data_IF_151464421901
#
_entry.id   IF_151464421901
#
_cell.length_a   1.000
_cell.length_b   1.000
_cell.length_c   1.000
_cell.angle_alpha   90.00
_cell.angle_beta   90.00
_cell.angle_gamma   90.00
#
_symmetry.space_group_name_H-M   'P 1'
#
loop_
_entity.id
_entity.type
_entity.pdbx_description
1 polymer ?
#
# COMPACT_ATOMS: atom_id res chain seq x y z
N UNK A 1 -32.70 -30.95 -6.75
CA UNK A 1 -32.11 -30.87 -7.75
C UNK A 1 -31.11 -30.30 -6.70
N UNK A 2 -29.28 -30.69 -6.72
CA UNK A 2 -28.55 -30.21 -6.41
C UNK A 2 -27.85 -28.61 -6.53
N UNK A 3 -27.74 -28.01 -5.25
CA UNK A 3 -27.59 -26.88 -5.33
C UNK A 3 -25.84 -26.95 -6.00
N UNK A 4 -25.59 -25.64 -6.98
CA UNK A 4 -24.69 -25.42 -7.26
C UNK A 4 -23.91 -25.26 -6.13
N UNK A 5 -22.29 -25.77 -6.66
CA UNK A 5 -21.40 -24.80 -5.99
C UNK A 5 -21.21 -23.60 -5.99
N UNK A 6 -21.55 -22.98 -4.64
CA UNK A 6 -21.11 -21.39 -4.75
C UNK A 6 -19.70 -21.10 -4.44
N UNK A 7 -18.86 -20.05 -5.51
CA UNK A 7 -17.70 -19.66 -5.36
C UNK A 7 -17.26 -19.59 -6.99
N UNK A 8 -16.05 -18.78 -6.49
CA UNK A 8 -15.40 -18.66 -7.84
C UNK A 8 -14.34 -20.03 -8.34
N UNK A 9 -14.23 -20.67 -9.49
CA UNK A 9 -13.55 -21.58 -10.26
C UNK A 9 -12.64 -21.23 -11.41
N UNK A 10 -11.69 -21.38 -11.33
CA UNK A 10 -10.54 -21.30 -12.14
C UNK A 10 -10.97 -21.86 -13.67
N UNK A 11 -12.35 -23.00 -13.89
CA UNK A 11 -12.25 -23.89 -14.98
C UNK A 11 -11.47 -25.28 -14.36
N UNK A 12 -11.47 -26.16 -15.54
CA UNK A 12 -10.73 -27.67 -15.07
C UNK A 12 -11.36 -28.39 -14.13
N UNK A 13 -10.46 -29.23 -13.62
CA UNK A 13 -11.15 -29.88 -12.26
C UNK A 13 -10.70 -29.52 -10.88
N UNK A 14 -10.85 -29.62 -9.75
CA UNK A 14 -10.39 -29.30 -8.56
C UNK A 14 -8.79 -29.59 -8.80
N UNK A 15 -8.44 -30.42 -9.28
CA UNK A 15 -6.88 -31.24 -8.66
C UNK A 15 -5.82 -30.04 -9.89
N UNK A 16 -6.46 -29.74 -10.97
CA UNK A 16 -6.03 -28.76 -11.85
C UNK A 16 -6.02 -27.26 -11.22
N UNK A 17 -6.97 -27.14 -10.69
CA UNK A 17 -6.94 -25.21 -9.54
C UNK A 17 -6.14 -25.57 -8.74
N UNK A 18 -5.87 -26.83 -8.27
CA UNK A 18 -4.97 -27.23 -7.17
C UNK A 18 -3.58 -26.59 -7.51
N UNK A 19 -3.18 -27.00 -8.49
CA UNK A 19 -1.87 -26.59 -9.12
C UNK A 19 -1.74 -25.96 -9.80
N UNK A 20 -2.59 -25.15 -10.54
CA UNK A 20 -2.49 -23.97 -10.76
C UNK A 20 -2.02 -22.74 -9.85
N UNK A 21 -2.75 -23.07 -8.57
CA UNK A 21 -2.24 -21.91 -7.73
C UNK A 21 -0.95 -21.98 -7.40
N UNK A 22 -0.50 -23.41 -6.93
CA UNK A 22 0.87 -24.36 -6.45
C UNK A 22 2.00 -23.34 -7.30
N UNK A 23 1.69 -23.41 -8.50
CA UNK A 23 2.73 -23.17 -9.73
C UNK A 23 2.78 -21.48 -9.69
N UNK A 24 1.63 -20.47 -9.36
CA UNK A 24 1.24 -19.66 -9.22
C UNK A 24 2.04 -18.82 -7.70
N UNK A 25 2.13 -19.58 -6.70
CA UNK A 25 2.34 -19.31 -5.61
C UNK A 25 3.98 -19.52 -5.30
N UNK A 26 4.66 -20.57 -6.23
CA UNK A 26 5.86 -20.53 -6.52
C UNK A 26 6.28 -19.74 -7.17
N UNK A 27 6.14 -19.32 -8.65
CA UNK A 27 6.54 -18.19 -9.20
C UNK A 27 6.24 -16.58 -8.48
N UNK A 28 5.20 -16.33 -7.30
CA UNK A 28 5.14 -15.07 -7.01
C UNK A 28 6.18 -15.40 -5.75
N UNK A 29 6.69 -16.28 -4.81
CA UNK A 29 7.74 -16.25 -4.23
C UNK A 29 9.35 -16.61 -4.30
N UNK A 30 9.32 -16.82 -5.79
CA UNK A 30 10.61 -17.00 -6.88
C UNK A 30 10.74 -15.06 -7.02
N UNK A 31 9.88 -14.52 -7.91
CA UNK A 31 10.21 -13.56 -8.44
C UNK A 31 9.76 -12.45 -7.67
N UNK A 32 8.68 -12.65 -6.23
CA UNK A 32 8.28 -11.40 -5.70
C UNK A 32 7.24 -10.70 -6.48
N UNK A 33 7.07 -10.36 -7.28
CA UNK A 33 5.88 -10.25 -8.27
C UNK A 33 5.65 -11.20 -9.29
N UNK A 34 3.87 -11.01 -9.73
CA UNK A 34 3.98 -11.58 -10.60
C UNK A 34 2.45 -10.90 -11.48
N UNK A 35 2.49 -11.17 -13.14
CA UNK A 35 1.24 -10.23 -13.66
C UNK A 35 0.09 -11.61 -14.34
N UNK A 36 -0.94 -11.98 -13.83
CA UNK A 36 -1.77 -12.43 -14.24
C UNK A 36 -3.12 -12.16 -14.29
N UNK A 37 -3.86 -12.93 -14.70
CA UNK A 37 -5.72 -12.33 -15.11
C UNK A 37 -5.80 -12.30 -13.35
N UNK A 38 -7.08 -11.23 -13.57
CA UNK A 38 -7.43 -10.60 -12.67
C UNK A 38 -8.73 -11.77 -11.50
N UNK A 39 -8.85 -12.76 -11.91
CA UNK A 39 -9.73 -14.08 -10.96
C UNK A 39 -8.34 -14.58 -10.73
N UNK A 40 -7.75 -15.31 -11.07
CA UNK A 40 -6.41 -15.69 -10.85
C UNK A 40 -5.85 -14.65 -9.65
N UNK A 41 -5.34 -13.58 -9.49
CA UNK A 41 -4.78 -13.09 -8.39
C UNK A 41 -5.83 -12.92 -7.12
N UNK A 42 -6.89 -12.49 -7.71
CA UNK A 42 -8.12 -12.67 -6.21
C UNK A 42 -7.83 -13.99 -5.65
N UNK A 43 -7.84 -15.44 -6.48
CA UNK A 43 -7.96 -16.53 -5.92
C UNK A 43 -6.29 -16.68 -4.78
N UNK A 44 -5.02 -16.29 -5.57
CA UNK A 44 -3.73 -16.19 -5.47
C UNK A 44 -3.69 -15.95 -4.11
N UNK A 45 -4.16 -14.67 -3.63
CA UNK A 45 -4.11 -13.60 -2.44
C UNK A 45 -4.22 -14.40 -1.48
N UNK A 46 -5.49 -15.17 -1.23
CA UNK A 46 -5.81 -15.86 0.14
C UNK A 46 -4.95 -17.23 0.04
N UNK A 47 -4.50 -17.76 -0.73
CA UNK A 47 -3.78 -19.21 -0.89
C UNK A 47 -1.85 -18.60 -0.59
N UNK A 48 -1.62 -17.91 -1.10
CA UNK A 48 -0.48 -17.02 -0.71
C UNK A 48 0.03 -16.80 0.58
N UNK A 49 -1.58 -15.45 1.13
CA UNK A 49 -0.98 -15.13 2.46
C UNK A 49 -1.25 -16.41 3.75
N UNK A 50 -2.13 -17.40 3.64
CA UNK A 50 -1.95 -19.01 4.17
C UNK A 50 -0.40 -19.53 4.22
N UNK A 51 0.23 -19.53 3.14
CA UNK A 51 1.46 -20.10 3.54
C UNK A 51 2.68 -19.07 4.05
N UNK A 52 2.42 -17.76 3.98
CA UNK A 52 3.37 -16.88 4.25
C UNK A 52 3.19 -17.44 6.05
N UNK A 53 1.81 -16.84 6.43
CA UNK A 53 1.31 -16.86 7.85
C UNK A 53 2.08 -18.91 8.34
N UNK A 54 1.69 -19.88 7.97
CA UNK A 54 2.59 -20.59 8.31
C UNK A 54 4.12 -20.35 8.27
N UNK A 55 4.41 -20.24 7.39
CA UNK A 55 6.14 -20.01 7.27
C UNK A 55 6.13 -19.43 8.79
N UNK A 56 5.72 -18.27 8.65
CA UNK A 56 6.29 -17.29 9.97
C UNK A 56 6.07 -17.88 11.28
N UNK A 57 4.48 -18.86 11.60
CA UNK A 57 4.92 -19.87 12.53
C UNK A 57 6.20 -20.88 12.76
N UNK A 58 6.85 -20.78 11.73
CA UNK A 58 8.15 -21.97 11.68
C UNK A 58 8.04 -23.28 12.22
N UNK A 59 7.34 -23.67 12.98
CA UNK A 59 6.92 -25.22 13.26
C UNK A 59 7.32 -26.41 12.28
N UNK A 60 8.15 -27.72 12.61
CA UNK A 60 8.05 -28.67 11.54
C UNK A 60 6.45 -28.75 11.39
N UNK A 61 5.30 -28.70 11.93
CA UNK A 61 4.38 -29.48 11.40
C UNK A 61 3.33 -28.07 10.29
N UNK A 62 4.14 -26.67 10.46
CA UNK A 62 3.84 -25.90 9.51
C UNK A 62 4.70 -26.22 8.22
N UNK A 63 5.82 -26.47 8.36
CA UNK A 63 6.52 -26.68 7.29
C UNK A 63 6.37 -28.40 6.27
N UNK A 64 5.53 -29.03 7.05
CA UNK A 64 5.29 -29.96 6.98
C UNK A 64 3.71 -29.81 6.24
N UNK A 65 3.22 -28.95 6.38
CA UNK A 65 1.67 -28.52 5.70
C UNK A 65 1.73 -27.43 4.55
N UNK A 66 2.95 -26.98 4.93
CA UNK A 66 3.25 -26.20 3.25
C UNK A 66 3.90 -26.99 2.21
N UNK A 67 4.80 -28.12 2.11
CA UNK A 67 5.40 -29.15 1.50
C UNK A 67 4.10 -29.46 0.98
N UNK A 68 2.97 -29.90 1.97
CA UNK A 68 1.53 -30.95 1.56
C UNK A 68 1.04 -30.23 0.17
N UNK A 69 1.31 -28.71 0.28
CA UNK A 69 0.62 -28.01 -0.44
C UNK A 69 1.22 -27.23 -2.08
N UNK A 70 3.10 -27.07 -2.04
CA UNK A 70 3.76 -26.80 -2.58
C UNK A 70 4.42 -27.80 -2.17
N UNK A 71 5.04 -28.21 -3.87
CA UNK A 71 5.36 -29.84 -4.10
C UNK A 71 7.19 -29.60 -3.95
N UNK A 72 7.17 -28.28 -4.13
CA UNK A 72 8.74 -27.52 -4.82
C UNK A 72 9.41 -27.57 -3.42
N UNK A 73 11.02 -28.08 -3.03
CA UNK A 73 11.21 -28.50 -1.79
C UNK A 73 12.26 -27.33 -1.21
N UNK A 74 12.81 -26.37 -2.94
CA UNK A 74 13.28 -25.49 -2.65
C UNK A 74 12.85 -24.03 -2.72
N UNK A 75 11.74 -23.90 -3.48
CA UNK A 75 10.66 -22.91 -2.69
C UNK A 75 9.84 -22.83 -1.66
N UNK A 76 10.03 -23.71 -0.53
CA UNK A 76 9.78 -23.87 0.51
C UNK A 76 10.75 -23.46 1.50
N UNK A 77 11.80 -23.97 1.16
CA UNK A 77 13.32 -23.53 1.94
C UNK A 77 13.12 -22.23 1.70
N UNK A 78 13.05 -21.40 0.51
CA UNK A 78 12.98 -20.06 0.15
C UNK A 78 12.39 -19.23 1.24
N UNK A 79 10.61 -19.69 1.03
CA UNK A 79 9.83 -18.96 1.89
C UNK A 79 9.63 -19.35 3.47
N UNK A 80 10.79 -20.50 4.12
CA UNK A 80 10.73 -20.25 5.58
C UNK A 80 12.18 -19.86 6.23
N UNK A 81 13.52 -19.76 5.79
CA UNK A 81 14.65 -19.06 4.99
C UNK A 81 14.81 -17.95 4.79
N UNK A 82 14.55 -16.87 3.84
CA UNK A 82 14.73 -16.07 3.51
C UNK A 82 13.29 -14.99 3.74
N UNK A 83 12.13 -15.51 2.90
CA UNK A 83 10.84 -14.39 3.11
C UNK A 83 10.14 -14.47 4.74
N UNK A 84 10.23 -15.57 5.40
CA UNK A 84 9.40 -15.36 6.84
C UNK A 84 9.42 -14.35 7.21
N UNK A 85 11.21 -13.98 7.66
CA UNK A 85 11.48 -13.07 8.46
C UNK A 85 11.17 -11.59 7.99
N UNK A 86 11.28 -11.79 6.71
CA UNK A 86 10.58 -10.24 6.05
C UNK A 86 9.18 -9.66 6.10
N UNK A 87 8.66 -11.10 6.97
CA UNK A 87 6.94 -10.57 6.93
C UNK A 87 7.10 -10.41 8.62
N UNK A 88 7.81 -10.87 9.84
CA UNK A 88 7.67 -11.18 11.17
C UNK A 88 7.04 -10.04 11.53
N UNK A 89 7.22 -8.81 11.65
CA UNK A 89 6.76 -7.45 11.82
C UNK A 89 5.07 -7.36 11.65
N UNK A 90 5.06 -8.04 10.01
CA UNK A 90 3.62 -7.85 9.70
C UNK A 90 2.38 -9.11 10.30
N UNK A 91 1.43 -8.47 10.59
CA UNK A 91 0.41 -9.24 10.97
C UNK A 91 -0.61 -9.84 9.61
N UNK A 92 -0.83 -9.66 9.17
CA UNK A 92 -1.58 -9.77 7.72
C UNK A 92 -0.91 -8.91 6.35
N UNK A 93 -1.76 -8.86 5.42
CA UNK A 93 -1.79 -7.80 4.36
C UNK A 93 -0.48 -8.05 3.37
N UNK A 94 0.45 -9.31 3.28
CA UNK A 94 1.32 -9.49 2.61
C UNK A 94 1.60 -9.30 1.16
N UNK A 95 0.13 -9.14 0.80
CA UNK A 95 0.41 -8.89 -1.00
C UNK A 95 -0.45 -8.20 -1.40
N UNK A 96 0.12 -7.27 -2.52
CA UNK A 96 -0.58 -6.25 -3.03
C UNK A 96 -0.61 -6.43 -4.38
N UNK A 97 -2.42 -6.31 -4.58
CA UNK A 97 -2.40 -6.65 -6.23
C UNK A 97 -2.75 -4.89 -6.89
N UNK A 98 -2.50 -5.08 -7.83
CA UNK A 98 -2.87 -3.55 -8.35
C UNK A 98 -3.39 -4.00 -9.98
N UNK A 99 -4.43 -3.67 -10.20
CA UNK A 99 -5.16 -3.75 -11.68
C UNK A 99 -4.05 -3.09 -12.57
N UNK A 100 -4.08 -4.15 -14.17
CA UNK A 100 -2.91 -3.57 -15.22
C UNK A 100 -4.18 -3.46 -16.13
N UNK A 101 -3.91 -3.15 -17.20
CA UNK A 101 -4.51 -2.71 -18.55
C UNK A 101 -4.68 -3.83 -19.25
N UNK A 102 -5.64 -4.31 -19.78
CA UNK A 102 -6.11 -5.32 -20.50
C UNK A 102 -5.19 -5.84 -21.39
N UNK A 103 -5.16 -7.72 -21.58
CA UNK A 103 -4.48 -7.91 -22.58
C UNK A 103 -4.70 -7.73 -23.77
N UNK A 104 -4.03 -7.41 -24.60
CA UNK A 104 -4.15 -7.59 -26.01
C UNK A 104 -4.67 -8.53 -26.57
N UNK A 105 -5.86 -8.64 -27.56
CA UNK A 105 -6.12 -9.95 -28.29
C UNK A 105 -8.02 -10.24 -27.46
N UNK A 106 -7.75 -10.72 -26.65
CA UNK A 106 -8.65 -11.31 -25.65
C UNK A 106 -9.39 -10.60 -24.92
N UNK A 107 -8.96 -8.98 -24.67
CA UNK A 107 -9.17 -7.80 -23.59
C UNK A 107 -9.84 -8.56 -22.44
N UNK A 108 -8.81 -9.44 -21.17
CA UNK A 108 -8.73 -10.07 -20.31
C UNK A 108 -8.05 -8.98 -19.38
N UNK A 109 -9.08 -8.67 -17.97
CA UNK A 109 -8.51 -8.00 -17.01
C UNK A 109 -7.05 -8.49 -16.13
N UNK A 110 -5.76 -8.16 -16.67
CA UNK A 110 -4.84 -8.28 -16.13
C UNK A 110 -4.75 -7.45 -14.32
N UNK A 111 -3.94 -8.43 -13.81
CA UNK A 111 -3.24 -7.77 -12.49
C UNK A 111 -2.24 -8.41 -12.14
N UNK A 112 -1.14 -7.12 -11.27
CA UNK A 112 0.13 -7.63 -10.96
C UNK A 112 -0.21 -8.06 -9.42
N UNK A 113 0.32 -8.74 -8.66
CA UNK A 113 0.68 -9.60 -7.53
C UNK A 113 1.76 -9.36 -7.13
N UNK A 114 2.34 -9.06 -6.35
CA UNK A 114 3.44 -8.56 -5.62
C UNK A 114 3.33 -8.57 -3.98
N UNK A 115 4.59 -9.14 -3.46
CA UNK A 115 4.80 -9.70 -2.34
C UNK A 115 5.16 -8.30 -1.44
N UNK A 116 4.02 -7.77 -0.36
CA UNK A 116 4.96 -6.29 0.23
C UNK A 116 6.05 -6.77 1.80
N UNK A 117 7.27 -6.23 0.78
CA UNK A 117 8.49 -6.44 2.44
C UNK A 117 8.55 -5.16 2.48
N UNK A 118 8.25 -4.12 2.35
CA UNK A 118 8.18 -2.94 3.12
C UNK A 118 7.74 -2.85 4.52
N UNK A 119 8.64 -1.95 5.37
CA UNK A 119 8.28 -2.01 7.14
C UNK A 119 6.72 -1.64 6.65
N UNK A 120 6.24 -2.31 8.11
CA UNK A 120 4.81 -1.55 8.57
C UNK A 120 5.14 -0.27 9.11
N UNK A 121 5.15 0.79 8.47
CA UNK A 121 4.92 2.09 9.38
C UNK A 121 3.59 2.28 10.56
N UNK A 122 3.60 1.64 11.79
CA UNK A 122 2.79 2.25 12.23
C UNK A 122 1.77 3.12 12.88
N UNK A 123 0.40 2.58 12.47
CA UNK A 123 -0.83 3.59 12.41
C UNK A 123 -0.38 4.84 13.24
N UNK A 124 -0.32 4.49 14.55
CA UNK A 124 0.44 6.03 14.92
C UNK A 124 1.44 6.42 14.89
N UNK A 125 2.41 5.85 14.20
CA UNK A 125 3.56 7.12 13.46
C UNK A 125 3.04 7.78 12.27
N UNK A 126 2.18 6.97 11.43
CA UNK A 126 0.96 7.87 10.42
C UNK A 126 0.22 8.89 10.67
N UNK A 127 -0.36 8.61 12.21
CA UNK A 127 -1.21 9.68 13.20
C UNK A 127 -0.67 10.49 13.19
N UNK A 128 0.68 10.55 13.79
CA UNK A 128 1.43 11.11 14.10
C UNK A 128 2.33 12.26 12.97
N UNK A 129 2.63 11.78 12.54
CA UNK A 129 2.91 12.79 11.19
C UNK A 129 1.98 13.48 10.46
N UNK A 130 0.83 12.97 10.58
CA UNK A 130 -0.45 13.87 9.72
C UNK A 130 -0.86 14.97 11.12
N UNK A 131 -0.66 14.62 12.21
CA UNK A 131 -1.31 15.62 12.96
C UNK A 131 0.14 16.79 13.13
N UNK A 132 0.88 16.42 12.83
CA UNK A 132 2.34 17.37 12.60
C UNK A 132 2.41 18.00 11.61
N UNK A 133 1.91 17.51 10.43
CA UNK A 133 1.60 18.17 9.26
C UNK A 133 0.44 19.23 9.40
N UNK A 134 -0.47 18.89 9.83
CA UNK A 134 -1.65 19.52 10.32
C UNK A 134 -1.71 21.02 10.87
N UNK A 135 -0.36 20.86 12.09
CA UNK A 135 -0.19 21.65 12.71
C UNK A 135 0.81 22.76 12.34
N UNK A 136 1.82 22.13 11.29
CA UNK A 136 2.25 22.83 10.53
C UNK A 136 1.28 23.86 9.68
N UNK A 137 0.41 23.12 8.71
CA UNK A 137 -0.17 24.07 7.74
C UNK A 137 -1.18 24.99 8.55
N UNK A 138 -1.48 24.59 9.89
CA UNK A 138 -2.51 25.76 10.54
C UNK A 138 -1.89 26.87 11.15
N UNK A 139 -0.23 26.63 11.74
CA UNK A 139 0.13 27.94 11.92
C UNK A 139 0.72 28.39 10.73
N UNK A 140 1.26 27.92 9.71
CA UNK A 140 1.43 28.82 8.50
C UNK A 140 0.29 29.54 8.34
N UNK A 141 -0.66 29.10 8.18
CA UNK A 141 -2.11 29.46 7.73
C UNK A 141 -2.09 30.83 9.01
N UNK A 142 -1.97 30.65 10.11
CA UNK A 142 -2.21 31.85 11.51
C UNK A 142 -0.88 32.78 11.41
N UNK A 143 -0.01 32.20 10.80
CA UNK A 143 1.00 33.56 10.70
C UNK A 143 0.34 34.66 9.43
N UNK A 144 0.14 34.33 7.93
CA UNK A 144 -0.31 34.77 6.77
C UNK A 144 -1.26 36.35 7.45
N UNK A 145 -2.57 36.52 8.01
CA UNK A 145 -3.22 37.03 8.37
C UNK A 145 -2.52 38.41 9.53
N UNK A 146 -1.48 37.95 10.22
CA UNK A 146 -0.96 39.04 10.96
C UNK A 146 0.75 39.97 10.21
N UNK A 147 0.94 38.88 8.59
CA UNK A 147 1.68 39.73 7.98
C UNK A 147 0.70 40.87 7.46
N UNK A 148 -0.13 40.52 6.87
CA UNK A 148 -0.90 41.42 6.46
C UNK A 148 -1.67 43.09 6.87
N UNK A 149 -1.50 42.67 8.14
CA UNK A 149 -2.48 43.52 8.97
C UNK A 149 -1.30 44.40 9.72
N UNK A 150 -0.14 44.07 9.79
CA UNK A 150 1.52 44.53 9.59
C UNK A 150 1.55 45.91 8.76
N UNK A 151 1.50 45.00 7.76
CA UNK A 151 1.66 46.31 6.29
C UNK A 151 0.56 46.86 6.15
N UNK A 152 -0.35 46.92 6.62
CA UNK A 152 -1.82 47.97 6.27
C UNK A 152 -1.49 49.33 7.37
N UNK A 153 -1.10 48.48 8.65
CA UNK A 153 -1.06 49.85 9.60
C UNK A 153 0.32 50.39 9.27
N UNK A 154 1.39 50.43 8.54
CA UNK A 154 2.84 50.85 7.86
C UNK A 154 2.23 51.96 7.04
N UNK A 155 1.12 51.43 6.21
CA UNK A 155 0.70 52.34 4.80
C UNK A 155 -0.31 53.29 5.31
N UNK A 156 -0.97 52.89 6.82
CA UNK A 156 -1.64 54.32 7.49
C UNK A 156 -1.23 55.60 7.47
N UNK A 157 0.30 54.92 8.40
CA UNK A 157 1.00 55.94 8.75
C UNK A 157 2.03 56.65 8.26
N UNK A 158 2.37 56.36 7.05
CA UNK A 158 2.97 56.95 5.93
C UNK A 158 2.06 57.97 5.24
N UNK A 159 0.96 57.86 5.09
CA UNK A 159 0.34 58.81 4.09
C UNK A 159 -0.63 59.46 5.48
N UNK A 160 -0.34 59.99 6.60
CA UNK A 160 -0.82 60.93 7.48
C UNK A 160 0.35 61.72 7.81
N UNK A 161 1.60 61.12 7.79
CA UNK A 161 2.73 62.38 7.29
C UNK A 161 3.13 62.55 5.91
N UNK A 162 2.81 62.52 5.03
CA UNK A 162 3.05 63.20 4.12
C UNK A 162 1.68 64.43 3.99
N UNK A 163 0.83 63.65 4.20
CA UNK A 163 -0.45 64.97 4.35
C UNK A 163 -0.59 66.17 5.26
N UNK A 164 0.95 66.13 6.26
CA UNK A 164 1.16 67.33 6.86
C UNK A 164 1.69 67.82 6.71
N UNK A 165 2.88 67.69 5.77
CA UNK A 165 4.00 68.31 5.51
C UNK A 165 3.56 69.14 4.22
N UNK A 166 2.82 68.28 3.37
CA UNK A 166 1.97 69.54 2.52
C UNK A 166 0.84 70.32 2.94
N UNK A 167 0.97 70.58 3.51
CA UNK A 167 -0.14 71.72 5.01
C UNK A 167 0.41 72.63 5.32
N UNK A 168 2.30 72.24 5.43
CA UNK A 168 2.56 73.37 5.88
C UNK A 168 3.43 74.41 4.97
N UNK A 169 3.31 73.57 4.03
CA UNK A 169 3.95 74.81 2.87
C UNK A 169 2.67 75.60 2.40
N UNK A 170 1.92 75.24 2.36
CA UNK A 170 0.97 76.58 1.67
C UNK A 170 0.61 77.52 2.60
N UNK A 171 1.62 77.70 3.74
CA UNK A 171 1.43 79.05 5.18
C UNK A 171 2.11 79.95 5.24
N UNK A 172 3.36 79.83 3.78
CA UNK A 172 3.92 80.47 3.73
C UNK A 172 4.60 81.49 2.75
#
# INVERSE_FOLDING_TARGET
>A
MPTPKKGARLGGSAKQQAHLLSNLAKSLFEHGAIKTTDAKAKMLRPYAEKLITKAKGGTLADRRAVLKVLPHKETVAYLFDELAPKFEGREGGYTRTIKLENRTGDNAPMSQISLVTEETVSTEATRATRVAASKEAEEAKAEEPKAEEAEEAQAEDTAVEETVEESKEEEK
#
